data_IF_617156884692
#
_entry.id   IF_617156884692
#
_cell.length_a   1.000
_cell.length_b   1.000
_cell.length_c   1.000
_cell.angle_alpha   90.00
_cell.angle_beta   90.00
_cell.angle_gamma   90.00
#
_symmetry.space_group_name_H-M   'P 1'
#
loop_
_entity.id
_entity.type
_entity.pdbx_description
1 polymer ?
#
# COMPACT_ATOMS: atom_id res chain seq x y z
N UNK A 1 5.07 -26.14 14.30
CA UNK A 1 4.60 -25.06 13.94
C UNK A 1 5.16 -23.64 15.26
N UNK A 2 6.51 -23.31 15.32
CA UNK A 2 7.43 -22.42 16.44
C UNK A 2 6.28 -21.27 16.43
N UNK A 3 6.35 -21.12 17.71
CA UNK A 3 5.44 -19.54 17.96
C UNK A 3 6.30 -18.43 17.71
N UNK A 4 6.21 -17.26 17.16
CA UNK A 4 7.14 -16.45 16.80
C UNK A 4 7.42 -15.39 18.49
N UNK A 5 8.45 -15.36 18.44
CA UNK A 5 8.94 -14.43 20.03
C UNK A 5 8.48 -13.39 20.05
N UNK A 6 8.14 -12.80 21.24
CA UNK A 6 7.23 -11.17 21.21
C UNK A 6 8.31 -9.97 20.90
N UNK A 7 9.87 -10.47 20.71
CA UNK A 7 10.41 -9.71 20.26
C UNK A 7 10.54 -9.65 18.48
N UNK A 8 10.12 -10.92 17.50
CA UNK A 8 9.70 -10.89 16.37
C UNK A 8 8.41 -9.87 16.20
N UNK A 9 7.48 -10.48 17.00
CA UNK A 9 5.83 -9.41 16.51
C UNK A 9 6.16 -8.15 16.84
N UNK A 10 7.12 -7.57 17.94
CA UNK A 10 6.91 -6.39 18.08
C UNK A 10 8.02 -5.46 16.89
N UNK A 11 8.65 -6.33 16.54
CA UNK A 11 9.68 -5.88 15.30
C UNK A 11 8.80 -5.59 13.68
N UNK A 12 7.98 -6.98 13.75
CA UNK A 12 6.68 -6.86 12.38
C UNK A 12 6.02 -5.46 12.77
N UNK A 13 5.22 -5.49 13.96
CA UNK A 13 4.44 -4.53 14.19
C UNK A 13 4.86 -2.90 14.00
N UNK A 14 6.29 -2.30 14.44
CA UNK A 14 7.48 -0.99 14.19
C UNK A 14 7.49 -1.03 12.56
N UNK A 15 7.85 -2.69 11.85
CA UNK A 15 7.84 -2.07 10.34
C UNK A 15 6.35 -1.78 9.14
N UNK A 16 5.53 -2.52 9.79
CA UNK A 16 4.51 -2.29 9.18
C UNK A 16 3.68 -0.86 9.87
N UNK A 17 4.11 -0.12 11.19
CA UNK A 17 3.64 0.79 10.96
C UNK A 17 4.61 2.24 10.54
N UNK A 18 5.70 2.01 10.17
CA UNK A 18 6.94 2.28 9.51
C UNK A 18 6.51 2.34 7.80
N UNK A 19 5.90 1.44 7.60
CA UNK A 19 5.40 1.47 5.83
C UNK A 19 4.32 2.08 5.93
N UNK A 20 3.18 1.98 6.82
CA UNK A 20 2.02 2.56 6.45
C UNK A 20 2.23 4.33 6.59
N UNK A 21 2.95 4.53 7.87
CA UNK A 21 3.23 6.16 8.21
C UNK A 21 4.22 6.82 6.14
N UNK A 22 4.95 5.77 5.62
CA UNK A 22 5.59 5.96 4.33
C UNK A 22 4.41 6.15 3.08
N UNK A 23 3.43 5.23 2.95
CA UNK A 23 2.25 5.03 2.33
C UNK A 23 1.41 6.47 2.30
N UNK A 24 1.53 6.98 3.85
CA UNK A 24 0.73 8.24 4.15
C UNK A 24 1.24 9.34 3.36
N UNK A 25 2.38 9.38 3.29
CA UNK A 25 2.65 10.79 2.52
C UNK A 25 3.31 11.09 1.19
N UNK A 26 2.71 8.96 0.49
CA UNK A 26 2.59 9.43 -0.90
C UNK A 26 1.45 9.53 -1.59
N UNK A 27 1.35 10.38 -3.07
CA UNK A 27 0.54 10.33 -3.50
C UNK A 27 0.10 9.51 -4.01
N UNK A 28 -1.63 9.12 -3.98
CA UNK A 28 -2.15 7.80 -4.73
C UNK A 28 -1.41 7.65 -6.31
N UNK A 29 -0.55 7.68 -6.71
CA UNK A 29 0.11 7.60 -7.98
C UNK A 29 1.09 7.10 -7.78
N UNK A 30 2.39 7.82 -6.38
CA UNK A 30 3.29 6.78 -6.14
C UNK A 30 3.51 5.79 -5.50
N UNK A 31 2.29 5.54 -4.79
CA UNK A 31 1.84 4.26 -4.21
C UNK A 31 1.38 3.19 -5.14
N UNK A 32 0.90 3.98 -6.14
CA UNK A 32 0.16 2.79 -7.42
C UNK A 32 1.80 2.55 -8.31
N UNK A 33 2.19 3.39 -8.09
CA UNK A 33 3.31 2.61 -8.71
C UNK A 33 4.69 1.83 -7.85
N UNK A 34 4.71 1.93 -6.71
CA UNK A 34 4.91 1.08 -5.75
C UNK A 34 4.48 0.01 -5.29
N UNK A 35 3.36 -0.30 -5.44
CA UNK A 35 2.80 -1.45 -5.30
C UNK A 35 2.90 -2.31 -6.69
N UNK A 36 2.88 -1.83 -7.48
CA UNK A 36 2.87 -2.43 -8.88
C UNK A 36 3.85 -3.29 -9.20
N UNK A 37 3.47 -4.86 -9.37
CA UNK A 37 4.82 -5.55 -9.77
C UNK A 37 4.11 -6.52 -11.46
N UNK A 38 5.20 -6.95 -12.38
CA UNK A 38 4.63 -7.29 -13.48
C UNK A 38 3.90 -8.76 -13.15
N UNK A 39 3.87 -8.95 -12.27
CA UNK A 39 2.39 -10.47 -12.20
C UNK A 39 1.25 -9.79 -11.40
N UNK A 40 0.93 -8.54 -11.09
CA UNK A 40 -0.40 -7.56 -11.20
C UNK A 40 -0.95 -7.69 -11.97
N UNK A 41 -2.23 -8.42 -11.82
CA UNK A 41 -3.58 -8.17 -12.47
C UNK A 41 -3.98 -7.37 -12.38
N UNK A 42 -3.63 -5.78 -12.23
CA UNK A 42 -4.30 -4.51 -12.23
C UNK A 42 -2.87 -3.94 -13.01
N UNK A 43 -3.55 -2.88 -13.61
CA UNK A 43 -2.36 -2.12 -14.32
C UNK A 43 -2.06 -0.65 -12.92
N UNK A 44 -1.35 0.40 -13.54
CA UNK A 44 -1.13 1.24 -12.00
C UNK A 44 -2.08 2.26 -11.85
N UNK A 45 -2.88 2.22 -13.45
CA UNK A 45 -4.24 3.35 -12.86
C UNK A 45 -5.51 2.69 -12.57
N UNK A 46 -5.31 1.52 -12.70
CA UNK A 46 -6.38 0.78 -12.19
C UNK A 46 -6.23 0.76 -10.18
N UNK A 47 -4.93 0.86 -9.84
CA UNK A 47 -4.08 0.56 -8.51
C UNK A 47 -4.14 2.39 -7.94
N UNK A 48 -4.03 2.87 -8.69
CA UNK A 48 -3.99 4.68 -8.70
C UNK A 48 -5.51 5.31 -8.11
N UNK A 49 -6.11 4.82 -8.88
CA UNK A 49 -7.81 5.12 -8.95
C UNK A 49 -8.39 4.04 -7.33
N UNK A 50 -8.00 3.05 -7.07
CA UNK A 50 -8.23 1.94 -5.87
C UNK A 50 -7.76 2.67 -5.06
N UNK A 51 -7.01 3.24 -4.57
CA UNK A 51 -5.88 4.04 -3.65
C UNK A 51 -6.94 5.39 -3.51
N UNK A 52 -7.26 5.99 -4.67
CA UNK A 52 -8.09 7.13 -4.27
C UNK A 52 -9.27 7.26 -3.67
N UNK A 53 -10.06 5.94 -4.21
CA UNK A 53 -11.39 5.90 -3.33
C UNK A 53 -11.16 5.37 -2.25
N UNK A 54 -10.14 4.51 -1.54
CA UNK A 54 -10.04 3.67 -0.69
C UNK A 54 -10.01 5.26 0.41
N UNK A 55 -9.20 6.09 0.03
CA UNK A 55 -8.75 7.41 1.09
C UNK A 55 -10.04 8.73 0.58
N UNK A 56 -11.09 8.59 -0.13
CA UNK A 56 -12.26 9.33 -0.51
C UNK A 56 -11.76 10.66 -1.44
N UNK A 57 -11.08 10.19 -2.70
CA UNK A 57 -10.39 11.16 -3.29
C UNK A 57 -11.29 10.84 -4.91
N UNK A 58 -11.66 12.03 -5.68
CA UNK A 58 -11.71 11.88 -7.03
C UNK A 58 -10.72 10.70 -7.81
N UNK A 59 -11.92 10.31 -8.57
CA UNK A 59 -11.28 9.27 -9.57
C UNK A 59 -10.35 9.81 -10.63
N UNK A 60 -8.91 9.54 -10.94
CA UNK A 60 -8.16 10.17 -12.09
C UNK A 60 -8.86 9.48 -13.22
N UNK A 61 -9.12 8.05 -13.65
CA UNK A 61 -8.93 7.81 -14.88
C UNK A 61 -10.34 6.94 -14.96
N UNK A 62 -11.83 7.40 -14.22
CA UNK A 62 -13.27 7.41 -14.70
C UNK A 62 -13.36 7.71 -15.71
N UNK A 63 -13.69 7.45 -16.70
CA UNK A 63 -14.47 8.52 -17.84
C UNK A 63 -15.81 7.76 -17.39
#
# INVERSE_FOLDING_TARGET
MTRPSAAAVQKAGEILAAGQRAADQMTARELAEAAWTPTCGATVDELEDEIRQRRGLPLAHAS
#
